data_IF_541950364332
#
_entry.id   IF_541950364332
#
_cell.length_a   1.000
_cell.length_b   1.000
_cell.length_c   1.000
_cell.angle_alpha   90.00
_cell.angle_beta   90.00
_cell.angle_gamma   90.00
#
_symmetry.space_group_name_H-M   'P 1'
#
loop_
_entity.id
_entity.type
_entity.pdbx_description
1 polymer ?
#
# COMPACT_ATOMS: atom_id res chain seq x y z
N UNK A 1 -0.71 -21.45 7.57
CA UNK A 1 -1.28 -21.73 5.75
C UNK A 1 -0.29 -22.05 5.32
N UNK A 2 -0.47 -22.52 4.18
CA UNK A 2 0.24 -23.06 2.89
C UNK A 2 -0.01 -21.97 1.83
N UNK A 3 0.98 -22.53 0.82
CA UNK A 3 1.07 -21.34 -0.51
C UNK A 3 -0.18 -20.12 -0.62
N UNK A 4 -0.67 -21.94 -0.95
CA UNK A 4 -1.94 -21.44 -1.89
C UNK A 4 -2.85 -21.07 -0.86
N UNK A 5 -3.26 -21.24 0.36
CA UNK A 5 -3.82 -20.38 1.29
C UNK A 5 -3.73 -19.23 1.03
N UNK A 6 -2.39 -18.51 1.42
CA UNK A 6 -1.40 -17.26 1.40
C UNK A 6 -2.08 -16.52 0.20
N UNK A 7 -1.67 -17.01 -1.20
CA UNK A 7 -2.63 -16.73 -2.04
C UNK A 7 -3.73 -16.51 -2.69
N UNK A 8 -4.73 -17.61 -2.42
CA UNK A 8 -5.85 -17.22 -2.20
C UNK A 8 -6.50 -15.97 -1.20
N UNK A 9 -6.03 -16.23 -0.02
CA UNK A 9 -5.97 -15.10 1.03
C UNK A 9 -6.34 -13.90 1.06
N UNK A 10 -4.78 -13.83 -0.19
CA UNK A 10 -4.50 -12.41 -0.55
C UNK A 10 -5.48 -11.61 -1.73
N UNK A 11 -5.78 -13.15 -2.40
CA UNK A 11 -6.52 -11.94 -3.55
C UNK A 11 -8.11 -11.81 -3.03
N UNK A 12 -8.43 -12.42 -2.37
CA UNK A 12 -9.85 -12.13 -1.78
C UNK A 12 -10.43 -11.07 -1.13
N UNK A 13 -9.11 -10.53 -0.14
CA UNK A 13 -9.24 -9.57 0.40
C UNK A 13 -8.87 -8.35 -0.40
N UNK A 14 -8.26 -8.16 -1.82
CA UNK A 14 -8.01 -7.47 -2.27
C UNK A 14 -9.11 -7.35 -3.44
N UNK A 15 -10.11 -8.30 -3.22
CA UNK A 15 -11.24 -8.39 -4.25
C UNK A 15 -12.40 -7.91 -3.58
N UNK A 16 -12.30 -8.30 -2.32
CA UNK A 16 -13.21 -7.34 -1.23
C UNK A 16 -13.21 -5.80 -1.09
N UNK A 17 -12.03 -5.29 -1.00
CA UNK A 17 -11.50 -4.15 -0.54
C UNK A 17 -12.19 -3.51 -2.36
N UNK A 18 -11.94 -3.87 -3.53
CA UNK A 18 -11.91 -3.15 -4.53
C UNK A 18 -13.83 -3.20 -5.20
N UNK A 19 -14.20 -4.69 -4.85
CA UNK A 19 -15.59 -4.45 -4.84
C UNK A 19 -16.38 -3.70 -3.90
N UNK A 20 -16.04 -3.45 -2.60
CA UNK A 20 -16.77 -2.32 -1.61
C UNK A 20 -16.66 -0.94 -1.95
N UNK A 21 -15.25 -0.32 -2.46
CA UNK A 21 -14.96 0.45 -2.82
C UNK A 21 -15.93 1.15 -4.42
N UNK A 22 -15.65 0.13 -4.90
CA UNK A 22 -16.21 -0.12 -6.71
C UNK A 22 -18.18 0.13 -6.14
N UNK A 23 -18.60 0.08 -4.80
CA UNK A 23 -20.17 -0.14 -5.07
C UNK A 23 -20.65 0.99 -4.10
N UNK A 24 -19.66 1.99 -3.37
CA UNK A 24 -19.64 3.42 -2.85
C UNK A 24 -20.16 4.58 -3.94
N UNK A 25 -21.48 4.81 -3.68
CA UNK A 25 -22.08 6.07 -4.42
C UNK A 25 -20.95 7.61 -4.38
N UNK A 26 -20.91 8.18 -5.37
CA UNK A 26 -20.05 9.12 -5.84
C UNK A 26 -20.13 10.20 -4.36
N UNK A 27 -20.87 10.82 -3.74
CA UNK A 27 -20.90 11.40 -2.28
C UNK A 27 -19.69 10.63 -1.71
N UNK A 28 -20.16 8.98 -1.13
CA UNK A 28 -19.45 8.43 0.06
C UNK A 28 -17.80 8.23 -0.58
N UNK A 29 -17.68 7.85 -2.01
CA UNK A 29 -16.66 7.73 -2.51
C UNK A 29 -15.74 8.65 -2.55
N UNK A 30 -16.04 10.25 -2.33
CA UNK A 30 -15.15 11.37 -2.67
C UNK A 30 -15.39 11.94 -0.63
N UNK A 31 -15.84 11.05 -0.06
CA UNK A 31 -16.01 11.41 1.31
C UNK A 31 -14.46 11.75 1.78
N UNK A 32 -14.50 12.75 2.76
CA UNK A 32 -12.98 13.05 3.46
C UNK A 32 -13.07 12.92 4.90
N UNK A 33 -12.69 12.39 5.45
CA UNK A 33 -12.33 12.86 6.87
C UNK A 33 -10.90 13.51 7.26
N UNK A 34 -11.16 14.94 7.55
CA UNK A 34 -9.98 16.11 7.90
C UNK A 34 -9.34 15.81 6.89
N UNK A 35 -7.72 15.57 6.88
CA UNK A 35 -6.63 15.62 6.26
C UNK A 35 -6.81 14.18 5.85
N UNK A 36 -7.64 12.61 6.34
CA UNK A 36 -7.46 11.30 5.45
C UNK A 36 -7.56 11.16 4.08
N UNK A 37 -7.30 10.22 3.72
CA UNK A 37 -7.24 9.79 2.39
C UNK A 37 -9.18 9.58 1.96
N UNK A 38 -9.69 9.96 0.55
CA UNK A 38 -10.70 9.24 0.28
C UNK A 38 -10.75 7.66 -0.12
N UNK A 39 -11.75 7.50 -0.66
CA UNK A 39 -12.05 5.79 -0.41
C UNK A 39 -11.18 5.03 -1.95
N UNK A 40 -11.17 5.98 -2.65
CA UNK A 40 -10.42 6.27 -4.03
C UNK A 40 -8.93 6.34 -3.61
N UNK A 41 -8.31 7.26 -2.91
CA UNK A 41 -7.12 7.60 -2.57
C UNK A 41 -6.65 6.65 -1.56
N UNK A 42 -7.47 5.85 -1.09
CA UNK A 42 -6.58 4.46 -0.14
C UNK A 42 -6.93 3.32 -0.69
N UNK A 43 -7.55 3.50 -2.33
CA UNK A 43 -7.79 1.81 -3.03
C UNK A 43 -6.01 2.00 -3.85
N UNK A 44 -6.02 3.29 -4.20
CA UNK A 44 -4.92 3.73 -5.19
C UNK A 44 -3.66 3.50 -4.55
N UNK A 45 -3.34 3.65 -2.85
CA UNK A 45 -2.14 3.67 -2.18
C UNK A 45 -1.89 2.12 -2.16
N UNK A 46 -3.08 1.59 -1.77
CA UNK A 46 -2.65 0.13 -1.81
C UNK A 46 -2.26 -0.70 -3.31
N UNK A 47 -2.71 -0.33 -4.67
CA UNK A 47 -2.42 -0.61 -6.24
C UNK A 47 -0.81 0.07 -5.65
N UNK A 48 -0.20 0.92 -5.47
CA UNK A 48 1.33 1.64 -5.26
C UNK A 48 2.43 0.89 -4.83
N UNK A 49 1.45 0.47 -3.82
CA UNK A 49 2.08 -0.46 -2.67
C UNK A 49 2.63 -1.78 -3.24
N UNK A 50 1.35 -2.81 -3.81
CA UNK A 50 1.29 -3.96 -4.55
C UNK A 50 2.17 -3.86 -6.18
N UNK A 51 2.74 -2.42 -6.64
CA UNK A 51 3.11 -2.89 -8.17
C UNK A 51 4.58 -3.12 -8.27
N UNK A 52 5.27 -3.39 -6.99
CA UNK A 52 6.53 -3.68 -7.17
C UNK A 52 6.72 -4.62 -6.68
N UNK A 53 5.55 -5.56 -6.08
CA UNK A 53 6.20 -7.14 -5.43
C UNK A 53 6.20 -8.18 -6.83
N UNK A 54 5.46 -8.12 -7.79
CA UNK A 54 6.37 -8.80 -8.82
C UNK A 54 7.81 -8.88 -8.91
N UNK A 55 8.63 -7.86 -8.95
CA UNK A 55 9.50 -7.56 -9.61
C UNK A 55 10.88 -8.17 -8.22
N UNK A 56 10.63 -7.70 -6.76
CA UNK A 56 10.65 -7.74 -5.60
C UNK A 56 10.90 -9.14 -5.05
N UNK A 57 9.40 -10.00 -5.80
CA UNK A 57 9.29 -11.67 -5.08
C UNK A 57 10.63 -12.26 -5.84
N UNK A 58 10.45 -12.30 -7.71
CA UNK A 58 11.58 -12.99 -7.98
C UNK A 58 12.96 -12.73 -8.21
N UNK A 59 13.44 -11.27 -7.36
CA UNK A 59 15.03 -10.89 -7.43
C UNK A 59 15.35 -10.11 -6.16
N UNK A 60 16.18 -11.35 -5.40
CA UNK A 60 16.57 -10.75 -4.23
C UNK A 60 17.62 -9.43 -4.53
N UNK A 61 17.91 -9.23 -5.68
CA UNK A 61 19.22 -8.38 -6.11
C UNK A 61 18.55 -7.17 -6.46
N UNK A 62 17.24 -6.87 -7.32
CA UNK A 62 16.06 -5.82 -7.23
C UNK A 62 15.80 -4.93 -5.68
N UNK A 63 16.16 -6.23 -4.62
CA UNK A 63 15.31 -5.40 -3.51
C UNK A 63 17.18 -4.85 -3.06
N UNK A 64 18.04 -5.38 -2.99
CA UNK A 64 19.30 -4.85 -2.59
C UNK A 64 19.37 -3.72 -3.57
N UNK A 65 19.20 -3.26 -5.13
CA UNK A 65 19.67 -2.40 -5.73
C UNK A 65 18.69 -1.38 -5.10
N UNK A 66 17.47 -1.41 -4.88
CA UNK A 66 16.06 -0.51 -4.67
C UNK A 66 16.33 -0.15 -3.24
N UNK A 67 16.83 -0.70 -2.47
CA UNK A 67 16.56 -0.35 -0.74
C UNK A 67 18.09 -0.82 -0.04
N UNK A 68 19.31 -0.88 -0.99
CA UNK A 68 20.61 -1.12 -0.45
C UNK A 68 20.41 -2.47 0.04
N UNK A 69 21.94 -2.25 1.31
CA UNK A 69 22.20 -3.36 2.65
C UNK A 69 21.99 -2.37 3.36
N UNK A 70 22.63 -3.49 4.49
CA UNK A 70 22.42 -2.46 5.71
C UNK A 70 23.97 -2.66 6.02
N UNK A 71 24.65 -1.36 5.89
CA UNK A 71 25.56 -0.71 6.81
C UNK A 71 26.37 -0.42 8.10
N UNK A 72 25.54 -1.48 8.97
CA UNK A 72 25.15 -1.10 10.49
C UNK A 72 24.90 -2.80 10.94
N UNK A 73 24.86 -2.75 12.62
CA UNK A 73 24.57 -3.94 13.00
C UNK A 73 22.90 -3.76 12.65
N UNK A 74 22.35 -4.37 12.73
CA UNK A 74 20.26 -5.03 12.87
C UNK A 74 20.24 -3.88 14.49
N UNK A 75 19.26 -3.46 14.29
CA UNK A 75 18.01 -2.87 15.67
C UNK A 75 17.57 -3.64 15.97
N UNK A 76 17.45 -3.93 17.15
CA UNK A 76 15.94 -4.48 18.20
C UNK A 76 14.75 -3.68 17.35
N UNK A 77 13.25 -4.58 18.05
CA UNK A 77 12.19 -3.70 17.58
C UNK A 77 12.38 -2.83 17.79
N UNK A 78 12.57 -2.82 19.00
CA UNK A 78 12.58 -1.37 19.92
C UNK A 78 13.51 0.06 19.09
N UNK A 79 14.57 0.08 18.82
CA UNK A 79 15.18 0.88 18.10
C UNK A 79 14.59 0.70 17.13
N UNK A 80 13.79 0.15 15.87
CA UNK A 80 13.46 0.49 14.67
C UNK A 80 11.71 1.71 14.94
N UNK A 81 11.23 1.11 15.63
CA UNK A 81 10.05 1.39 16.49
C UNK A 81 10.38 3.48 17.08
N UNK A 82 11.15 3.27 17.68
CA UNK A 82 11.52 4.31 18.12
C UNK A 82 12.14 5.18 17.08
N UNK A 83 12.36 5.19 16.29
CA UNK A 83 13.21 5.22 14.79
C UNK A 83 11.86 6.18 13.80
N UNK A 84 11.40 4.89 13.90
CA UNK A 84 10.53 5.06 12.94
C UNK A 84 8.97 6.39 13.50
N UNK A 85 8.96 6.06 14.73
CA UNK A 85 7.88 7.45 15.52
C UNK A 85 8.17 8.32 15.17
N UNK A 86 9.71 8.63 15.05
CA UNK A 86 10.75 9.85 14.95
C UNK A 86 10.55 10.37 13.00
N UNK A 87 10.12 9.60 12.27
CA UNK A 87 9.59 10.23 11.11
C UNK A 87 8.08 11.13 10.73
N UNK A 88 7.81 11.48 9.40
CA UNK A 88 7.08 12.16 9.03
C UNK A 88 5.86 11.49 9.54
N UNK A 89 5.78 10.01 9.67
CA UNK A 89 4.58 8.93 9.35
C UNK A 89 4.34 8.74 7.98
N UNK A 90 4.43 9.33 7.09
CA UNK A 90 4.01 9.64 5.66
C UNK A 90 4.36 8.48 5.14
N UNK A 91 3.55 8.00 4.14
CA UNK A 91 4.49 7.22 3.09
C UNK A 91 5.19 7.77 1.95
N UNK A 92 6.25 6.92 1.53
CA UNK A 92 7.26 8.06 0.37
C UNK A 92 6.43 8.44 -0.49
N UNK A 93 6.61 9.73 -1.38
CA UNK A 93 6.03 10.03 -2.60
C UNK A 93 5.53 9.17 -3.36
N UNK A 94 6.58 8.45 -3.82
CA UNK A 94 6.02 7.41 -4.97
C UNK A 94 4.63 6.26 -4.58
N UNK A 95 4.17 6.32 -3.36
CA UNK A 95 2.71 5.83 -3.00
C UNK A 95 2.08 6.84 -2.05
N UNK A 96 1.97 8.10 -2.53
CA UNK A 96 1.09 9.00 -1.91
C UNK A 96 0.06 9.08 -3.06
N UNK A 97 -1.11 8.64 -3.52
CA UNK A 97 -2.04 8.59 -4.41
C UNK A 97 -2.15 9.84 -4.77
N UNK A 98 -2.61 10.27 -5.82
CA UNK A 98 -3.13 11.58 -6.55
C UNK A 98 -4.93 11.69 -6.06
N UNK A 99 -5.37 13.12 -6.34
CA UNK A 99 -6.69 12.68 -6.60
C UNK A 99 -7.55 12.01 -7.38
N UNK A 100 -8.69 11.11 -6.97
CA UNK A 100 -9.27 10.42 -7.48
C UNK A 100 -10.63 10.70 -7.69
N UNK A 101 -11.41 11.14 -9.32
CA UNK A 101 -12.45 11.19 -9.28
C UNK A 101 -13.44 10.05 -9.44
N UNK A 102 -15.03 9.75 -9.11
CA UNK A 102 -15.92 8.95 -9.13
C UNK A 102 -15.54 7.96 -11.22
N UNK A 103 -15.76 8.91 -11.86
CA UNK A 103 -14.74 8.78 -13.34
C UNK A 103 -13.74 7.28 -13.57
N UNK A 104 -13.14 7.31 -12.72
CA UNK A 104 -11.63 6.57 -12.17
C UNK A 104 -12.10 5.33 -11.71
N UNK A 105 -13.18 5.20 -10.94
CA UNK A 105 -13.70 3.72 -10.49
C UNK A 105 -13.39 3.07 -10.91
N UNK A 106 -13.67 2.29 -12.11
CA UNK A 106 -13.04 1.20 -12.68
C UNK A 106 -12.22 1.00 -13.59
N UNK A 107 -11.39 2.00 -13.16
CA UNK A 107 -9.70 2.23 -13.89
C UNK A 107 -8.78 1.47 -12.48
N UNK A 108 -9.42 1.62 -10.98
CA UNK A 108 -8.80 1.27 -10.38
C UNK A 108 -9.32 0.01 -9.55
#
# INVERSE_FOLDING_TARGET
>A
MNRQELIKTFSDNHHTVIAYIQALPDPLFLYRNHEKWTAGQQLKHILLTLLPFPKILQSKEFIVQKFGTLQRKSWDYDTVLNNYLKTSLQAPGQFLPDEILPAQKRAL
#
